data_IF_089003161050
#
_entry.id   IF_089003161050
#
_cell.length_a   1.000
_cell.length_b   1.000
_cell.length_c   1.000
_cell.angle_alpha   90.00
_cell.angle_beta   90.00
_cell.angle_gamma   90.00
#
_symmetry.space_group_name_H-M   'P 1'
#
loop_
_entity.id
_entity.type
_entity.pdbx_description
1 polymer ?
#
# COMPACT_ATOMS: atom_id res chain seq x y z
N UNK A 1 -16.42 6.44 12.98
CA UNK A 1 -14.81 5.49 12.89
C UNK A 1 -14.05 6.47 13.77
N UNK A 2 -13.21 6.00 14.72
CA UNK A 2 -12.23 7.07 14.91
C UNK A 2 -10.78 7.58 14.10
N UNK A 3 -10.28 8.23 14.24
CA UNK A 3 -9.07 8.24 12.83
C UNK A 3 -8.19 7.82 12.88
N UNK A 4 -7.38 7.10 14.97
CA UNK A 4 -6.79 6.00 15.25
C UNK A 4 -6.90 4.69 14.84
N UNK A 5 -8.44 4.32 14.89
CA UNK A 5 -9.25 3.34 14.58
C UNK A 5 -8.63 2.94 12.87
N UNK A 6 -9.23 4.07 12.16
CA UNK A 6 -9.11 3.86 10.72
C UNK A 6 -7.60 3.82 10.14
N UNK A 7 -6.71 4.41 10.52
CA UNK A 7 -5.16 4.25 10.46
C UNK A 7 -4.39 2.74 10.87
N UNK A 8 -4.86 2.26 12.21
CA UNK A 8 -4.94 0.77 12.29
C UNK A 8 -5.49 -0.35 11.32
N UNK A 9 -6.58 -0.01 10.99
CA UNK A 9 -7.09 -0.93 9.83
C UNK A 9 -6.50 -0.47 8.76
N UNK A 10 -5.85 0.40 8.24
CA UNK A 10 -5.22 0.46 6.89
C UNK A 10 -3.81 0.16 7.11
N UNK A 11 -3.00 0.07 7.80
CA UNK A 11 -2.26 -0.57 8.28
C UNK A 11 -2.09 -1.88 8.52
N UNK A 12 -3.06 -2.65 8.85
CA UNK A 12 -3.27 -3.67 8.83
C UNK A 12 -3.78 -4.51 7.36
N UNK A 13 -4.53 -3.91 6.77
CA UNK A 13 -4.86 -4.11 5.22
C UNK A 13 -2.90 -4.33 4.56
N UNK A 14 -2.44 -2.96 4.74
CA UNK A 14 -1.52 -3.06 4.28
C UNK A 14 -0.23 -4.30 4.45
N UNK A 15 0.17 -4.41 5.64
CA UNK A 15 1.04 -5.46 5.92
C UNK A 15 0.52 -6.68 6.24
N UNK A 16 -0.95 -6.95 6.14
CA UNK A 16 -1.12 -8.65 5.79
C UNK A 16 -1.06 -8.54 4.31
N UNK A 17 -1.33 -7.79 3.69
CA UNK A 17 -1.36 -7.90 2.44
C UNK A 17 -0.36 -7.83 1.32
N UNK A 18 0.56 -7.03 1.85
CA UNK A 18 2.42 -7.07 1.55
C UNK A 18 2.79 -8.13 2.24
N UNK A 19 2.47 -8.58 3.54
CA UNK A 19 2.84 -10.43 3.72
C UNK A 19 2.62 -11.62 2.88
N UNK A 20 1.33 -11.72 2.92
CA UNK A 20 1.31 -12.51 2.15
C UNK A 20 1.76 -12.03 0.49
N UNK A 21 1.95 -11.22 0.12
CA UNK A 21 2.48 -11.13 -1.62
C UNK A 21 4.28 -11.15 -1.02
N UNK A 22 4.90 -10.79 -0.19
CA UNK A 22 6.26 -10.97 0.34
C UNK A 22 6.33 -12.46 0.24
N UNK A 23 5.76 -13.80 1.27
CA UNK A 23 5.99 -14.95 1.04
C UNK A 23 5.62 -15.53 -0.30
N UNK A 24 5.13 -14.76 -0.66
CA UNK A 24 4.54 -15.62 -2.29
C UNK A 24 5.40 -14.96 -2.79
N UNK A 25 6.28 -13.76 -2.76
CA UNK A 25 7.06 -13.90 -3.99
C UNK A 25 8.86 -14.47 -3.50
N UNK A 26 8.72 -14.49 -1.75
CA UNK A 26 10.12 -15.33 -1.66
C UNK A 26 10.01 -16.64 -1.80
N UNK A 27 8.49 -17.12 -2.01
CA UNK A 27 8.76 -19.11 -2.26
C UNK A 27 8.84 -18.86 -4.13
N UNK A 28 8.53 -18.22 -4.69
CA UNK A 28 8.83 -17.77 -6.15
C UNK A 28 10.66 -17.84 -6.56
N UNK A 29 11.12 -17.13 -5.19
CA UNK A 29 12.58 -16.91 -5.44
C UNK A 29 13.34 -17.91 -5.62
N UNK A 30 12.98 -18.94 -4.54
CA UNK A 30 13.88 -19.61 -3.91
C UNK A 30 13.74 -20.71 -5.16
N UNK A 31 12.50 -20.82 -6.26
CA UNK A 31 13.06 -21.65 -7.38
C UNK A 31 12.90 -21.20 -9.06
N UNK A 32 13.40 -19.97 -8.69
CA UNK A 32 13.38 -19.17 -10.65
C UNK A 32 14.61 -18.48 -10.34
N UNK A 33 15.61 -18.78 -11.47
CA UNK A 33 16.35 -17.68 -11.51
C UNK A 33 15.96 -16.13 -11.81
N UNK A 34 15.11 -15.66 -12.38
CA UNK A 34 14.26 -14.76 -12.48
C UNK A 34 14.20 -13.81 -11.00
N UNK A 35 14.62 -14.49 -9.80
CA UNK A 35 14.13 -13.88 -8.44
C UNK A 35 14.91 -12.22 -8.36
N UNK A 36 15.98 -12.14 -8.61
CA UNK A 36 16.63 -10.57 -9.35
C UNK A 36 15.36 -9.23 -9.25
N UNK A 37 14.97 -9.83 -10.78
CA UNK A 37 14.09 -9.03 -11.63
C UNK A 37 13.12 -8.97 -10.78
N UNK A 38 12.27 -10.20 -9.82
CA UNK A 38 10.80 -10.33 -9.46
C UNK A 38 10.60 -8.95 -7.86
N UNK A 39 12.26 -9.32 -7.03
CA UNK A 39 12.14 -8.64 -6.46
C UNK A 39 12.53 -6.81 -6.96
N UNK A 40 13.60 -6.51 -7.84
CA UNK A 40 13.27 -5.11 -8.39
C UNK A 40 11.95 -4.60 -8.50
N UNK A 41 10.94 -5.22 -9.03
CA UNK A 41 9.26 -5.00 -9.57
C UNK A 41 9.05 -4.67 -8.08
N UNK A 42 9.04 -5.89 -7.12
CA UNK A 42 8.41 -5.97 -5.85
C UNK A 42 8.76 -4.31 -5.13
N UNK A 43 9.91 -4.16 -4.88
CA UNK A 43 9.86 -3.29 -3.39
C UNK A 43 9.49 -2.07 -3.78
N UNK A 44 9.77 -1.79 -5.12
CA UNK A 44 9.57 -0.06 -5.58
C UNK A 44 7.19 0.34 -5.45
N UNK A 45 6.95 -1.22 -5.37
CA UNK A 45 5.76 -1.27 -5.67
C UNK A 45 5.06 -1.28 -4.45
N UNK A 46 5.47 -1.89 -3.34
CA UNK A 46 4.96 -2.12 -2.10
C UNK A 46 5.38 -1.11 -1.16
N UNK A 47 6.67 -0.88 -1.02
CA UNK A 47 7.78 -0.47 0.40
C UNK A 47 7.23 0.90 0.12
N UNK A 48 6.75 2.14 -0.63
CA UNK A 48 6.71 3.58 -0.46
C UNK A 48 5.12 3.53 0.49
N UNK A 49 4.65 2.89 0.16
CA UNK A 49 3.56 2.74 1.11
C UNK A 49 3.12 2.20 2.84
N UNK A 50 4.13 0.84 2.50
CA UNK A 50 4.42 0.71 3.97
C UNK A 50 5.65 1.37 4.73
N UNK A 51 5.88 2.00 3.61
CA UNK A 51 7.30 3.36 4.78
C UNK A 51 6.35 4.63 4.89
N UNK A 52 5.34 4.50 4.03
CA UNK A 52 4.54 6.20 4.93
C UNK A 52 3.65 5.68 6.08
N UNK A 53 3.25 4.45 5.86
CA UNK A 53 2.27 4.29 6.89
C UNK A 53 3.47 4.42 8.41
N UNK A 54 4.31 3.42 8.37
CA UNK A 54 5.11 3.57 9.10
C UNK A 54 5.58 4.92 9.89
N UNK A 55 5.82 5.73 9.20
CA UNK A 55 6.07 7.51 8.76
C UNK A 55 4.84 7.90 9.70
N UNK A 56 3.71 7.83 9.36
CA UNK A 56 2.69 8.87 10.14
C UNK A 56 2.67 7.74 11.34
N UNK A 57 2.90 6.09 11.98
CA UNK A 57 2.51 5.74 12.93
C UNK A 57 3.49 6.21 13.74
N UNK A 58 5.03 6.48 13.01
CA UNK A 58 6.06 7.15 14.28
C UNK A 58 5.89 8.67 14.90
N UNK A 59 5.40 9.17 13.97
CA UNK A 59 5.27 10.79 13.91
C UNK A 59 3.84 10.87 14.47
N UNK A 60 2.90 10.13 14.66
CA UNK A 60 2.08 9.82 15.61
C UNK A 60 2.12 9.75 17.38
N UNK A 61 3.13 8.50 17.22
CA UNK A 61 3.76 8.39 18.93
C UNK A 61 4.56 9.10 19.44
N UNK A 62 4.99 10.13 18.61
CA UNK A 62 6.07 11.27 18.90
C UNK A 62 4.91 12.11 19.11
N UNK A 63 3.86 12.61 18.65
CA UNK A 63 2.75 14.20 18.76
C UNK A 63 2.24 13.71 19.89
N UNK A 64 2.51 12.57 20.60
CA UNK A 64 1.44 12.44 21.88
C UNK A 64 -0.34 11.76 21.78
N UNK A 65 -1.13 12.04 22.93
CA UNK A 65 -1.94 11.73 22.88
C UNK A 65 -2.82 12.59 22.42
N UNK A 66 -3.06 13.03 20.98
CA UNK A 66 -4.05 13.59 20.43
C UNK A 66 -5.38 13.28 20.86
N UNK A 67 -6.65 14.09 21.42
CA UNK A 67 -8.01 13.84 21.45
C UNK A 67 -8.27 12.94 19.56
N UNK A 68 -9.10 11.50 20.19
CA UNK A 68 -9.08 10.78 18.60
C UNK A 68 -10.60 11.29 18.25
N UNK A 69 -10.44 11.71 17.27
CA UNK A 69 -11.10 12.66 16.60
C UNK A 69 -12.36 12.04 15.45
N UNK A 70 -13.23 11.93 15.01
CA UNK A 70 -14.51 11.46 14.09
C UNK A 70 -13.69 11.72 12.84
N UNK A 71 -13.05 10.37 11.52
CA UNK A 71 -12.65 10.43 10.33
C UNK A 71 -14.01 10.76 9.80
N UNK A 72 -13.61 11.44 8.88
CA UNK A 72 -14.29 11.70 7.23
C UNK A 72 -14.72 10.08 6.87
N UNK A 73 -16.04 9.51 7.10
CA UNK A 73 -16.48 7.90 6.10
C UNK A 73 -15.87 8.13 4.68
N UNK A 74 -16.19 8.83 3.66
CA UNK A 74 -15.90 9.15 2.43
C UNK A 74 -14.57 8.77 2.38
N UNK A 75 -13.52 9.57 2.91
CA UNK A 75 -12.16 9.57 2.60
C UNK A 75 -11.44 8.41 3.10
N UNK A 76 -11.81 7.31 4.23
CA UNK A 76 -11.39 6.56 4.73
C UNK A 76 -11.77 5.46 3.87
N UNK A 77 -13.26 5.65 3.28
CA UNK A 77 -13.92 4.16 2.61
C UNK A 77 -12.74 4.94 1.13
N UNK A 78 -12.57 5.44 0.81
CA UNK A 78 -11.80 5.76 -0.83
C UNK A 78 -10.71 5.42 -0.82
N UNK A 79 -9.41 5.58 0.53
CA UNK A 79 -8.30 4.93 0.92
C UNK A 79 -8.10 3.77 0.92
N UNK A 80 -9.33 3.43 1.32
CA UNK A 80 -8.87 2.03 1.94
C UNK A 80 -9.49 0.95 0.28
N UNK A 81 -10.76 1.68 -0.13
CA UNK A 81 -11.13 0.97 -1.33
C UNK A 81 -9.19 1.12 -2.08
N UNK A 82 -8.88 1.96 -2.36
CA UNK A 82 -7.48 2.42 -3.67
C UNK A 82 -6.85 1.29 -2.52
N UNK A 83 -6.61 1.72 -1.80
CA UNK A 83 -5.38 0.36 -1.40
C UNK A 83 -5.69 -1.04 -1.61
N UNK A 84 -6.70 -1.50 -0.93
CA UNK A 84 -7.25 -2.95 -1.64
C UNK A 84 -7.30 -3.09 -2.90
N UNK A 85 -7.98 -1.98 -3.80
CA UNK A 85 -7.76 -2.34 -5.34
C UNK A 85 -6.31 -2.33 -5.70
N UNK A 86 -5.42 -2.02 -4.92
CA UNK A 86 -4.15 -1.77 -5.42
C UNK A 86 -2.96 -3.19 -5.24
N UNK A 87 -3.56 -3.58 -4.15
CA UNK A 87 -3.14 -4.63 -3.63
C UNK A 87 -3.48 -6.24 -3.78
N UNK A 88 -4.90 -5.75 -4.84
CA UNK A 88 -5.43 -7.44 -5.16
C UNK A 88 -4.83 -7.17 -6.76
N UNK A 89 -4.82 -6.19 -6.88
CA UNK A 89 -4.08 -6.62 -8.85
C UNK A 89 -2.61 -6.43 -8.63
N UNK A 90 -1.52 -6.43 -7.46
CA UNK A 90 -0.62 -7.27 -7.57
C UNK A 90 -0.64 -8.50 -7.41
N UNK A 91 -1.46 -8.95 -6.66
CA UNK A 91 -2.49 -10.28 -6.26
C UNK A 91 -2.40 -10.92 -7.69
N UNK A 92 -3.30 -10.36 -8.11
CA UNK A 92 -3.89 -10.81 -9.67
C UNK A 92 -2.63 -10.58 -10.75
N UNK A 93 -1.45 -9.80 -10.71
CA UNK A 93 -0.46 -10.51 -11.77
C UNK A 93 0.23 -11.31 -11.83
N UNK A 94 0.41 -11.60 -10.38
CA UNK A 94 0.88 -13.43 -9.94
C UNK A 94 0.08 -14.51 -10.39
N UNK A 95 -1.06 -13.85 -10.07
CA UNK A 95 -2.00 -15.15 -10.04
C UNK A 95 -2.74 -15.29 -11.76
N UNK A 96 -2.49 -14.38 -12.33
CA UNK A 96 -2.71 -14.34 -13.23
C UNK A 96 -1.48 -14.61 -14.55
N UNK A 97 0.03 -14.30 -14.25
CA UNK A 97 0.96 -15.09 -14.88
C UNK A 97 0.95 -16.00 -15.63
N UNK A 98 0.53 -17.55 -15.56
CA UNK A 98 0.64 -18.19 -15.76
C UNK A 98 -0.33 -18.57 -16.81
N UNK A 99 -1.12 -17.46 -17.33
CA UNK A 99 -2.26 -17.05 -18.54
C UNK A 99 -1.62 -16.63 -19.42
N UNK A 100 -0.31 -16.17 -19.49
CA UNK A 100 0.56 -15.17 -19.97
C UNK A 100 1.45 -15.84 -20.65
N UNK A 101 1.18 -15.66 -22.40
CA UNK A 101 2.09 -15.71 -23.06
C UNK A 101 3.55 -15.50 -22.73
N UNK A 102 4.21 -14.97 -22.17
CA UNK A 102 4.97 -13.50 -21.73
C UNK A 102 5.96 -14.55 -20.49
N UNK A 103 6.99 -14.83 -20.45
CA UNK A 103 7.63 -14.19 -19.31
C UNK A 103 7.64 -13.73 -18.18
N UNK A 104 7.83 -14.27 -16.96
CA UNK A 104 7.50 -13.58 -16.18
C UNK A 104 7.76 -11.84 -15.61
N UNK A 105 9.37 -11.92 -15.99
CA UNK A 105 9.89 -10.52 -15.89
C UNK A 105 9.23 -9.35 -17.02
N UNK A 106 9.04 -10.17 -18.06
CA UNK A 106 8.50 -9.22 -19.51
C UNK A 106 7.03 -8.48 -18.78
N UNK A 107 5.73 -10.03 -17.95
CA UNK A 107 4.75 -9.63 -17.63
C UNK A 107 4.87 -8.43 -16.78
N UNK A 108 5.41 -8.32 -15.53
CA UNK A 108 5.77 -7.55 -14.58
C UNK A 108 6.19 -6.37 -14.75
N UNK A 109 7.55 -6.34 -16.22
CA UNK A 109 7.92 -4.49 -17.21
C UNK A 109 6.68 -4.10 -17.42
N UNK A 110 5.78 -4.86 -18.20
CA UNK A 110 4.56 -4.40 -19.14
C UNK A 110 3.47 -3.53 -18.06
N UNK A 111 3.43 -4.59 -16.40
CA UNK A 111 2.29 -3.81 -15.88
C UNK A 111 2.97 -2.44 -15.17
N UNK A 112 3.87 -2.12 -15.28
CA UNK A 112 4.89 -1.26 -14.22
C UNK A 112 4.38 0.28 -14.75
N UNK A 113 3.83 0.92 -16.01
CA UNK A 113 3.60 2.01 -16.19
C UNK A 113 1.68 2.22 -15.66
N UNK A 114 0.89 1.23 -16.16
CA UNK A 114 -0.18 1.41 -15.18
C UNK A 114 -0.39 1.97 -13.91
N UNK A 115 0.34 0.38 -13.15
CA UNK A 115 0.77 0.20 -11.60
C UNK A 115 1.02 1.52 -11.05
N UNK A 116 2.34 1.85 -11.44
CA UNK A 116 2.51 3.35 -11.19
C UNK A 116 1.49 4.24 -10.88
N UNK A 117 0.98 4.34 -12.26
CA UNK A 117 -0.50 5.46 -12.17
C UNK A 117 -1.69 4.60 -10.93
N UNK A 118 -1.77 3.81 -10.93
CA UNK A 118 -2.61 3.50 -9.53
C UNK A 118 -2.07 3.60 -8.41
N UNK A 119 -0.69 3.09 -8.50
CA UNK A 119 0.54 3.88 -7.29
C UNK A 119 0.12 5.06 -6.46
N UNK A 120 0.36 5.77 -7.72
CA UNK A 120 0.32 7.40 -7.13
C UNK A 120 -0.88 7.63 -7.05
N UNK A 121 -2.15 7.75 -7.30
CA UNK A 121 -3.41 7.73 -6.81
C UNK A 121 -3.62 7.01 -5.31
N UNK A 122 -3.11 6.02 -4.99
CA UNK A 122 -2.94 5.24 -3.97
C UNK A 122 -2.99 6.30 -2.93
N UNK A 123 -1.29 6.30 -3.13
CA UNK A 123 -0.21 7.46 -2.28
C UNK A 123 -0.90 8.85 -2.05
N UNK A 124 -1.71 9.58 -3.16
CA UNK A 124 -2.23 10.58 -2.72
C UNK A 124 -3.16 10.28 -2.20
N UNK A 125 -3.90 9.64 -2.09
CA UNK A 125 -5.32 9.44 -1.22
C UNK A 125 -4.76 9.13 0.19
N UNK A 126 -3.83 8.17 0.25
CA UNK A 126 -3.38 7.87 1.50
C UNK A 126 -2.81 9.59 2.63
N UNK A 127 -1.47 9.93 1.39
CA UNK A 127 -1.44 11.27 2.25
C UNK A 127 -2.15 11.95 2.32
N UNK A 128 -3.25 12.67 1.69
CA UNK A 128 -4.37 13.48 2.11
C UNK A 128 -5.12 12.96 3.46
N UNK A 129 -5.27 11.72 3.30
CA UNK A 129 -5.78 10.99 4.36
C UNK A 129 -5.57 11.31 5.81
N UNK A 130 -3.45 10.65 5.65
CA UNK A 130 -3.03 11.10 6.82
C UNK A 130 -2.88 13.19 7.37
N UNK A 131 -2.60 13.60 6.32
CA UNK A 131 -2.63 15.20 6.41
C UNK A 131 -3.55 16.22 6.78
N UNK A 132 -4.71 15.95 6.71
CA UNK A 132 -5.92 15.86 6.82
C UNK A 132 -5.98 16.25 8.75
N UNK A 133 -5.26 15.51 9.40
CA UNK A 133 -4.85 15.50 10.60
C UNK A 133 -4.22 16.82 11.34
N UNK A 134 -3.21 17.56 10.35
CA UNK A 134 -2.42 18.58 10.95
C UNK A 134 -3.17 20.24 10.58
N UNK A 135 -4.20 20.13 9.74
CA UNK A 135 -4.87 21.56 9.56
C UNK A 135 -6.06 21.48 10.96
N UNK A 136 -6.58 20.83 11.38
CA UNK A 136 -7.63 20.76 12.80
C UNK A 136 -6.94 21.73 13.59
N UNK A 137 -6.85 23.06 12.93
CA UNK A 137 -7.01 24.33 13.69
C UNK A 137 -5.91 24.29 15.25
N UNK A 138 -5.02 25.40 15.23
CA UNK A 138 -4.82 25.87 16.44
C UNK A 138 -5.66 27.05 16.60
N UNK A 139 -6.49 27.00 17.43
CA UNK A 139 -7.81 28.42 17.22
C UNK A 139 -8.96 28.24 17.33
N UNK A 140 -9.81 27.77 18.53
CA UNK A 140 -11.05 27.84 19.20
C UNK A 140 -11.02 28.08 20.48
#
# INVERSE_FOLDING_TARGET
MTVQTAKKRLALIWFSGAAVLFLFVLGLSLNSPSAGAVWAWFLPTVMPNLSLIVGVWVADTRAGSVPDQPTDPFMYWLTAGLSGFYLLLIAGLFLLHPFSAQGLTGWLQSSQLWLAAVQSLTSLAMGAFYVQRAQAKPGA
#
